data_IF_236166475938
#
_entry.id   IF_236166475938
#
_cell.length_a   1.000
_cell.length_b   1.000
_cell.length_c   1.000
_cell.angle_alpha   90.00
_cell.angle_beta   90.00
_cell.angle_gamma   90.00
#
_symmetry.space_group_name_H-M   'P 1'
#
loop_
_entity.id
_entity.type
_entity.pdbx_description
1 polymer ?
#
# COMPACT_ATOMS: atom_id res chain seq x y z
N UNK A 1 -18.13 -11.01 -15.32
CA UNK A 1 -17.37 -12.04 -14.79
C UNK A 1 -16.07 -11.97 -14.20
N UNK A 2 -14.83 -11.50 -15.65
CA UNK A 2 -13.58 -11.44 -14.56
C UNK A 2 -13.28 -9.70 -13.72
N UNK A 3 -14.45 -8.93 -14.89
CA UNK A 3 -14.07 -7.62 -14.06
C UNK A 3 -14.87 -7.42 -12.91
N UNK A 4 -15.55 -8.15 -12.43
CA UNK A 4 -16.67 -8.27 -11.10
C UNK A 4 -15.35 -8.68 -10.00
N UNK A 5 -14.59 -10.05 -10.41
CA UNK A 5 -14.08 -10.62 -9.52
C UNK A 5 -12.39 -9.73 -9.01
N UNK A 6 -12.09 -9.17 -9.98
CA UNK A 6 -11.18 -7.82 -9.86
C UNK A 6 -11.18 -6.65 -9.21
N UNK A 7 -12.92 -6.53 -9.87
CA UNK A 7 -13.40 -5.12 -8.56
C UNK A 7 -13.20 -5.78 -6.90
N UNK A 8 -13.89 -6.66 -7.03
CA UNK A 8 -13.76 -7.34 -5.37
C UNK A 8 -12.55 -7.02 -4.92
N UNK A 9 -11.80 -8.24 -5.50
CA UNK A 9 -10.16 -8.47 -5.22
C UNK A 9 -9.38 -7.16 -4.72
N UNK A 10 -9.56 -6.09 -5.50
CA UNK A 10 -9.17 -4.44 -5.40
C UNK A 10 -9.20 -3.43 -4.70
N UNK A 11 -11.04 -3.64 -4.53
CA UNK A 11 -11.99 -2.74 -2.92
C UNK A 11 -11.70 -3.73 -1.85
N UNK A 12 -11.08 -4.81 -1.83
CA UNK A 12 -10.66 -5.64 -0.21
C UNK A 12 -9.21 -5.19 -0.59
N UNK A 13 -8.09 -5.02 -1.45
CA UNK A 13 -6.71 -4.71 -1.31
C UNK A 13 -6.32 -3.44 -0.54
N UNK A 14 -7.04 -2.20 -1.43
CA UNK A 14 -7.16 -0.93 -1.41
C UNK A 14 -7.91 -0.67 0.39
N UNK A 15 -8.53 -1.54 0.33
CA UNK A 15 -9.48 -1.24 2.45
C UNK A 15 -8.32 -2.02 3.31
N UNK A 16 -7.77 -2.59 2.88
CA UNK A 16 -6.60 -3.48 3.46
C UNK A 16 -5.61 -2.94 3.74
N UNK A 17 -5.14 -2.24 2.89
CA UNK A 17 -3.76 -1.27 2.61
C UNK A 17 -4.26 0.33 3.40
N UNK A 18 -5.26 0.73 3.35
CA UNK A 18 -5.78 2.04 3.83
C UNK A 18 -5.52 1.65 5.29
N UNK A 19 -5.93 0.38 6.11
CA UNK A 19 -5.84 0.35 7.34
C UNK A 19 -4.51 -0.34 7.41
N UNK A 20 -3.60 -0.49 6.88
CA UNK A 20 -2.37 -0.97 7.53
C UNK A 20 -1.56 1.10 7.46
N UNK A 21 -2.20 1.90 6.51
CA UNK A 21 -1.61 3.10 6.52
C UNK A 21 -2.10 3.93 7.41
N UNK A 22 -3.34 3.51 8.30
CA UNK A 22 -3.82 3.77 9.42
C UNK A 22 -3.38 3.30 10.78
N UNK A 23 -2.59 2.28 10.60
CA UNK A 23 -2.39 1.11 12.04
C UNK A 23 -1.06 1.34 12.19
N UNK A 24 0.13 1.60 11.54
CA UNK A 24 1.56 1.23 10.56
C UNK A 24 1.73 2.34 11.52
N UNK A 25 3.03 1.55 12.65
CA UNK A 25 4.02 1.82 13.61
C UNK A 25 5.37 2.20 12.86
N UNK A 26 6.05 3.62 12.85
CA UNK A 26 7.19 3.87 12.11
C UNK A 26 8.09 3.46 12.80
N UNK A 27 9.21 2.83 13.13
CA UNK A 27 10.42 2.81 13.50
C UNK A 27 11.67 2.91 12.35
N UNK A 28 11.92 4.50 12.37
CA UNK A 28 13.26 4.63 11.27
C UNK A 28 14.30 4.08 11.97
N UNK A 29 15.51 3.87 10.95
CA UNK A 29 16.87 3.93 11.24
C UNK A 29 17.33 5.35 12.11
N UNK A 30 18.39 4.71 12.68
CA UNK A 30 19.59 6.12 13.12
C UNK A 30 20.31 7.07 11.70
N UNK A 31 20.43 5.85 10.99
CA UNK A 31 20.74 6.65 9.65
C UNK A 31 20.12 7.59 8.89
N UNK A 32 20.29 8.87 8.66
CA UNK A 32 19.38 9.95 8.48
C UNK A 32 19.45 9.53 6.66
N UNK A 33 20.68 8.85 6.25
CA UNK A 33 20.15 8.56 4.76
C UNK A 33 19.07 7.71 4.22
N UNK A 34 19.36 7.02 5.53
CA UNK A 34 17.91 5.60 5.27
C UNK A 34 16.48 5.82 5.48
N UNK A 35 16.80 6.96 6.93
CA UNK A 35 15.02 7.57 7.46
C UNK A 35 14.55 8.12 6.27
N UNK A 36 15.39 9.29 5.22
CA UNK A 36 14.98 10.39 4.48
C UNK A 36 14.19 8.81 3.19
N UNK A 37 15.05 7.86 2.99
CA UNK A 37 14.55 6.80 1.82
C UNK A 37 13.55 6.23 2.66
N UNK A 38 12.85 5.60 3.95
CA UNK A 38 11.86 5.42 4.43
C UNK A 38 10.71 6.16 3.91
N UNK A 39 10.95 7.82 4.27
CA UNK A 39 9.89 7.97 4.21
C UNK A 39 9.29 8.86 2.93
N UNK A 40 10.49 8.65 1.78
CA UNK A 40 10.20 8.80 0.52
C UNK A 40 9.90 7.49 -0.19
N UNK A 41 10.06 6.07 0.48
CA UNK A 41 9.12 4.75 -0.04
C UNK A 41 7.71 5.13 0.60
N UNK A 42 7.41 5.55 1.51
CA UNK A 42 6.08 5.47 2.46
C UNK A 42 5.21 6.67 1.65
N UNK A 43 5.78 7.68 1.12
CA UNK A 43 5.06 8.60 0.68
C UNK A 43 4.43 8.01 -0.79
N UNK A 44 6.00 7.47 -1.57
CA UNK A 44 6.06 7.06 -2.81
C UNK A 44 4.60 5.97 -2.69
N UNK A 45 4.50 4.85 -1.96
CA UNK A 45 2.96 3.98 -1.62
C UNK A 45 2.18 4.64 -1.39
N UNK A 46 1.87 5.57 -0.65
CA UNK A 46 0.54 6.21 -0.50
C UNK A 46 0.18 7.16 -1.62
N UNK A 47 0.81 7.39 -2.83
CA UNK A 47 0.78 7.51 -4.14
C UNK A 47 0.25 6.56 -4.77
N UNK A 48 0.88 5.37 -5.21
CA UNK A 48 0.87 4.29 -5.78
C UNK A 48 -0.91 3.84 -5.05
N UNK A 49 -1.31 4.10 -3.87
CA UNK A 49 -2.65 3.78 -3.59
C UNK A 49 -3.61 4.61 -3.85
N UNK A 50 -3.11 5.74 -4.28
CA UNK A 50 -4.07 6.69 -4.71
C UNK A 50 -4.59 6.92 -6.20
N UNK A 51 -3.50 5.87 -6.91
CA UNK A 51 -3.20 5.93 -8.50
C UNK A 51 -4.71 4.62 -8.44
N UNK A 52 -4.03 3.55 -7.58
CA UNK A 52 -5.22 2.62 -7.38
C UNK A 52 -6.36 2.68 -7.66
N UNK A 53 -6.78 3.73 -6.46
CA UNK A 53 -8.52 4.02 -6.33
C UNK A 53 -8.75 4.89 -7.84
N UNK A 54 -7.52 5.43 -8.61
CA UNK A 54 -8.31 5.95 -9.26
C UNK A 54 -8.32 5.84 -10.23
N UNK A 55 -7.60 4.55 -10.94
CA UNK A 55 -7.52 3.53 -12.02
C UNK A 55 -9.16 2.55 -11.70
N UNK A 56 -9.09 2.38 -10.50
CA UNK A 56 -10.33 1.71 -10.03
C UNK A 56 -11.88 2.36 -10.12
N UNK A 57 -11.86 3.88 -10.03
CA UNK A 57 -13.03 4.83 -10.12
C UNK A 57 -13.34 4.88 -12.09
N UNK A 58 -12.35 4.78 -12.54
CA UNK A 58 -12.23 4.66 -14.22
C UNK A 58 -12.47 2.92 -15.06
N UNK A 59 -12.74 2.08 -14.24
CA UNK A 59 -12.59 0.78 -14.95
C UNK A 59 -11.50 -0.05 -15.21
N UNK A 60 -10.51 0.54 -14.97
CA UNK A 60 -9.41 0.18 -15.42
C UNK A 60 -8.46 -0.66 -14.30
N UNK A 61 -9.50 -1.65 -14.49
CA UNK A 61 -8.98 -2.84 -13.30
C UNK A 61 -7.71 -3.08 -13.25
N UNK A 62 -7.19 -3.56 -13.90
CA UNK A 62 -5.82 -4.49 -14.32
C UNK A 62 -4.68 -3.40 -14.04
N UNK A 63 -4.59 -2.06 -14.47
CA UNK A 63 -3.42 -1.37 -13.91
C UNK A 63 -4.22 -0.99 -12.28
N UNK A 64 -4.85 -1.11 -12.04
CA UNK A 64 -5.48 -0.60 -10.31
C UNK A 64 -4.90 -1.69 -9.50
N UNK A 65 -4.74 -2.76 -10.02
CA UNK A 65 -4.25 -4.17 -9.34
C UNK A 65 -2.46 -3.51 -9.11
N UNK A 66 -2.22 -3.40 -10.13
CA UNK A 66 -0.25 -3.23 -10.71
C UNK A 66 -0.36 -2.43 -9.75
N UNK A 67 -1.06 -1.12 -9.69
CA UNK A 67 -0.74 0.08 -9.06
C UNK A 67 -0.90 -0.74 -7.34
N UNK A 68 -1.95 -1.19 -6.80
CA UNK A 68 -1.95 -2.05 -5.22
C UNK A 68 -1.16 -2.45 -4.82
N UNK A 69 -1.00 -3.53 -5.53
CA UNK A 69 0.49 -3.91 -5.29
C UNK A 69 1.47 -4.25 -5.56
N UNK A 70 2.06 -3.17 -6.01
CA UNK A 70 3.16 -2.15 -5.92
C UNK A 70 3.40 -1.19 -4.43
N UNK A 71 2.10 -0.90 -4.18
CA UNK A 71 1.99 -0.14 -3.04
C UNK A 71 2.50 -1.17 -1.65
N UNK A 72 1.72 -1.93 -2.05
CA UNK A 72 1.67 -3.08 -0.74
C UNK A 72 3.42 -4.01 -0.41
N UNK A 73 3.99 -4.13 -1.67
CA UNK A 73 5.43 -4.46 -1.93
C UNK A 73 6.18 -3.53 -1.14
N UNK A 74 6.19 -2.30 -1.70
CA UNK A 74 6.84 -1.03 -1.21
C UNK A 74 6.93 -1.18 0.84
N UNK A 75 5.57 -1.10 1.27
CA UNK A 75 5.54 -0.98 3.14
C UNK A 75 5.84 -2.44 3.14
N UNK A 76 5.76 -3.76 2.44
CA UNK A 76 6.19 -5.56 3.18
C UNK A 76 7.89 -4.95 2.67
N UNK A 77 8.08 -4.33 2.10
CA UNK A 77 10.10 -4.18 2.06
C UNK A 77 10.15 -3.53 2.91
N UNK A 78 9.89 -2.27 3.97
CA UNK A 78 10.11 -1.45 4.96
C UNK A 78 9.89 -2.54 6.42
N UNK A 79 8.45 -3.08 6.09
CA UNK A 79 8.52 -4.22 7.03
C UNK A 79 9.72 -5.47 6.99
N UNK A 80 9.84 -5.83 6.29
CA UNK A 80 11.16 -6.69 5.89
C UNK A 80 12.41 -6.53 6.54
N UNK A 81 13.06 -5.12 6.23
CA UNK A 81 13.93 -4.18 6.83
C UNK A 81 13.68 -4.16 8.28
N UNK A 82 12.50 -4.12 9.20
CA UNK A 82 12.17 -3.66 10.84
C UNK A 82 11.79 -2.06 10.70
N UNK A 83 11.78 -1.38 9.33
CA UNK A 83 11.40 -0.14 9.60
C UNK A 83 10.01 0.28 9.96
N UNK A 84 8.72 -0.96 9.38
CA UNK A 84 7.77 -0.34 9.58
C UNK A 84 6.74 -1.54 10.39
N UNK A 85 5.65 -1.55 11.57
CA UNK A 85 5.26 -2.29 12.22
C UNK A 85 3.76 -2.37 11.68
N UNK A 86 3.22 -3.42 11.39
CA UNK A 86 1.54 -3.30 10.95
C UNK A 86 0.93 -4.77 10.68
N UNK A 87 -0.13 -5.11 11.09
CA UNK A 87 -0.77 -6.40 10.49
C UNK A 87 -2.06 -6.22 9.24
N UNK A 88 -2.04 -7.11 8.16
CA UNK A 88 -2.96 -6.96 7.65
C UNK A 88 -4.36 -7.47 7.89
N UNK A 89 -5.21 -6.46 8.62
CA UNK A 89 -6.38 -6.53 9.33
C UNK A 89 -7.34 -5.41 8.48
N UNK A 90 -8.48 -5.90 8.93
CA UNK A 90 -9.80 -4.82 8.22
C UNK A 90 -10.57 -4.45 9.82
N UNK A 91 -10.08 -5.30 11.16
CA UNK A 91 -10.85 -4.88 12.07
C UNK A 91 -9.89 -3.80 12.67
N UNK A 92 -10.65 -2.76 12.75
CA UNK A 92 -11.10 -1.09 12.97
C UNK A 92 -12.15 -1.56 14.65
#
# INVERSE_FOLDING_TARGET
MFEDEAREKLRKYIALTESVFRSMEVSPPEDSCLRKKLEETISLSRIYLGDSKHYMEKGDYVTALVCIAYSEGLIDAMRGLGWLKYEWSLKG
#
